data_IF_293159867617
#
_entry.id   IF_293159867617
#
_cell.length_a   1.000
_cell.length_b   1.000
_cell.length_c   1.000
_cell.angle_alpha   90.00
_cell.angle_beta   90.00
_cell.angle_gamma   90.00
#
_symmetry.space_group_name_H-M   'P 1'
#
loop_
_entity.id
_entity.type
_entity.pdbx_description
1 polymer ?
#
# COMPACT_ATOMS: atom_id res chain seq x y z
N UNK A 1 20.20 2.67 0.67
CA UNK A 1 18.82 3.08 1.51
C UNK A 1 17.46 3.22 0.46
N UNK A 2 16.08 2.60 0.36
CA UNK A 2 15.22 3.17 -0.49
C UNK A 2 14.51 4.71 -0.40
N UNK A 3 14.19 5.60 -0.74
CA UNK A 3 13.74 6.66 -0.85
C UNK A 3 12.29 6.97 -1.56
N UNK A 4 11.35 7.20 -0.47
CA UNK A 4 9.71 7.30 -0.91
C UNK A 4 9.72 8.54 -1.42
N UNK A 5 8.81 8.79 -2.55
CA UNK A 5 8.27 9.92 -2.70
C UNK A 5 6.81 10.53 -1.80
N UNK A 6 7.18 12.04 -2.40
CA UNK A 6 5.76 13.00 -1.14
C UNK A 6 4.99 11.76 -1.34
N UNK A 7 3.90 11.56 -2.29
CA UNK A 7 3.30 10.58 -1.64
C UNK A 7 2.64 9.85 -0.56
N UNK A 8 3.98 9.04 -0.39
CA UNK A 8 3.40 7.85 0.48
C UNK A 8 3.80 8.85 1.77
N UNK A 9 4.37 9.92 2.08
CA UNK A 9 4.07 10.62 3.50
C UNK A 9 2.73 10.48 3.91
N UNK A 10 1.69 10.66 3.05
CA UNK A 10 0.29 10.37 3.27
C UNK A 10 0.09 9.37 3.97
N UNK A 11 0.11 8.08 3.19
CA UNK A 11 0.22 6.58 3.28
C UNK A 11 0.62 6.55 4.67
N UNK A 12 1.91 6.56 5.18
CA UNK A 12 2.53 6.48 6.32
C UNK A 12 1.58 6.69 7.61
N UNK A 13 1.13 8.55 7.12
CA UNK A 13 1.00 9.24 8.15
C UNK A 13 -0.36 8.81 8.60
N UNK A 14 -1.51 7.86 7.87
CA UNK A 14 -2.80 7.11 7.93
C UNK A 14 -2.51 5.80 8.49
N UNK A 15 -1.57 5.01 8.08
CA UNK A 15 -1.01 3.99 8.62
C UNK A 15 -1.28 3.86 10.13
N UNK A 16 -0.22 5.50 10.78
CA UNK A 16 0.44 5.65 12.07
C UNK A 16 -0.83 5.60 12.65
N UNK A 17 -1.93 6.34 11.97
CA UNK A 17 -3.04 6.85 12.86
C UNK A 17 -4.04 5.97 12.74
N UNK A 18 -3.93 4.70 12.41
CA UNK A 18 -4.96 3.77 12.02
C UNK A 18 -4.64 2.74 13.59
N UNK A 19 -2.36 2.73 12.79
CA UNK A 19 -2.59 1.74 14.18
C UNK A 19 -2.08 1.78 15.17
N UNK A 20 -2.21 3.73 15.94
CA UNK A 20 -2.74 4.10 16.96
C UNK A 20 -4.00 4.07 17.58
N UNK A 21 -4.94 3.66 16.52
CA UNK A 21 -6.43 3.62 16.61
C UNK A 21 -6.62 1.95 17.18
N UNK A 22 -5.47 0.93 16.49
CA UNK A 22 -5.95 -0.20 16.73
C UNK A 22 -5.18 -0.67 18.30
N UNK A 23 -4.42 -0.40 18.71
CA UNK A 23 -4.44 -0.56 20.36
C UNK A 23 -5.11 0.00 21.19
N UNK A 24 -6.14 0.96 20.65
CA UNK A 24 -7.72 0.83 21.42
C UNK A 24 -8.63 -0.16 21.44
N UNK A 25 -8.31 -0.81 20.48
CA UNK A 25 -9.31 -1.98 19.64
C UNK A 25 -8.97 -3.54 20.71
N UNK A 26 -7.38 -3.01 20.78
CA UNK A 26 -6.90 -4.30 21.69
C UNK A 26 -7.04 -4.34 22.90
N UNK A 27 -7.28 -2.83 23.73
CA UNK A 27 -7.29 -2.43 25.18
C UNK A 27 -8.87 -2.61 25.24
N UNK A 28 -9.61 -2.35 24.64
CA UNK A 28 -11.12 -2.68 24.65
C UNK A 28 -11.79 -4.18 24.54
N UNK A 29 -10.72 -4.82 23.84
CA UNK A 29 -11.02 -6.29 23.35
C UNK A 29 -12.25 -6.87 22.61
N UNK A 30 -12.54 -5.48 21.98
CA UNK A 30 -14.18 -6.10 21.37
C UNK A 30 -14.16 -5.02 19.25
N UNK A 31 -14.30 -5.70 18.61
CA UNK A 31 -14.41 -5.07 17.74
C UNK A 31 -16.09 -4.73 17.08
N UNK A 32 -16.53 -3.25 17.09
CA UNK A 32 -17.91 -3.24 17.00
C UNK A 32 -17.75 -1.88 15.36
N UNK A 33 -19.60 -1.57 15.29
CA UNK A 33 -19.61 -0.69 14.38
C UNK A 33 -18.44 0.72 14.51
N UNK A 34 -18.55 1.17 15.74
CA UNK A 34 -17.87 2.32 15.77
C UNK A 34 -16.42 2.03 15.51
N UNK A 35 -15.95 1.05 15.34
CA UNK A 35 -14.45 0.94 15.34
C UNK A 35 -14.16 0.81 13.44
N UNK A 36 -15.83 0.19 13.18
CA UNK A 36 -15.09 0.36 11.59
C UNK A 36 -15.88 1.66 10.99
N UNK A 37 -16.95 2.56 11.84
CA UNK A 37 -17.28 3.61 11.01
C UNK A 37 -15.43 4.52 11.46
N UNK A 38 -14.71 4.37 12.27
CA UNK A 38 -13.26 5.43 12.66
C UNK A 38 -12.36 4.68 11.37
N UNK A 39 -12.52 3.44 10.87
CA UNK A 39 -11.40 2.70 10.23
C UNK A 39 -11.76 3.07 9.03
N UNK A 40 -12.71 3.09 8.42
CA UNK A 40 -13.93 3.22 7.25
C UNK A 40 -13.27 4.97 7.08
N UNK A 41 -13.65 6.08 7.74
CA UNK A 41 -13.72 7.26 7.95
C UNK A 41 -11.57 7.47 7.69
N UNK A 42 -11.05 7.04 8.52
CA UNK A 42 -9.73 7.07 8.38
C UNK A 42 -8.81 6.76 6.72
N UNK A 43 -9.56 5.46 5.90
CA UNK A 43 -8.94 5.33 4.98
C UNK A 43 -9.78 6.10 3.74
N UNK A 44 -11.29 6.40 4.40
CA UNK A 44 -12.03 7.15 3.17
C UNK A 44 -11.31 8.77 3.05
N UNK A 45 -10.70 9.01 4.20
CA UNK A 45 -10.29 10.61 4.77
C UNK A 45 -8.55 10.44 3.75
N UNK A 46 -7.75 9.37 3.35
CA UNK A 46 -6.90 9.47 3.15
C UNK A 46 -7.09 9.16 1.58
N UNK A 47 -8.14 8.41 0.91
CA UNK A 47 -8.10 7.89 -0.33
C UNK A 47 -8.77 9.47 -0.94
N UNK A 48 -9.64 10.70 -0.05
CA UNK A 48 -10.05 11.77 -0.67
C UNK A 48 -9.17 12.76 -0.83
N UNK A 49 -8.08 12.24 0.29
CA UNK A 49 -6.92 13.87 0.09
C UNK A 49 -5.86 13.21 -0.98
N UNK A 50 -5.55 12.16 -1.15
CA UNK A 50 -4.82 10.90 -2.48
C UNK A 50 -5.35 11.29 -3.59
N UNK A 51 -6.61 11.46 -3.89
CA UNK A 51 -7.21 11.74 -5.35
C UNK A 51 -7.29 13.27 -5.52
N UNK A 52 -6.73 14.16 -5.08
CA UNK A 52 -6.61 15.30 -5.40
C UNK A 52 -4.92 15.66 -5.64
N UNK A 53 -3.60 14.85 -5.51
CA UNK A 53 -2.46 14.96 -6.01
C UNK A 53 -2.53 14.16 -7.55
N UNK A 54 -2.07 15.26 -8.31
CA UNK A 54 -2.00 15.10 -9.58
C UNK A 54 -1.01 13.66 -9.73
N UNK A 55 -1.02 13.12 -10.68
CA UNK A 55 -0.66 11.74 -11.15
C UNK A 55 0.62 12.02 -11.78
N UNK A 56 1.68 11.42 -11.19
CA UNK A 56 2.64 11.90 -11.78
C UNK A 56 2.79 11.39 -13.49
N UNK A 57 3.15 12.55 -14.73
CA UNK A 57 2.53 12.23 -15.58
C UNK A 57 3.59 10.94 -16.55
N UNK A 58 4.99 11.13 -15.97
CA UNK A 58 6.05 9.59 -16.25
C UNK A 58 5.78 8.56 -15.89
N UNK A 59 4.79 8.06 -15.13
CA UNK A 59 4.49 6.90 -14.16
C UNK A 59 3.27 6.26 -15.21
N UNK A 60 2.51 6.58 -15.32
CA UNK A 60 0.60 6.99 -16.45
C UNK A 60 1.65 5.78 -17.83
N UNK A 61 2.46 6.11 -18.36
CA UNK A 61 2.58 5.54 -19.92
C UNK A 61 3.97 4.47 -19.67
N UNK A 62 4.72 4.41 -18.74
CA UNK A 62 5.77 3.59 -18.74
C UNK A 62 5.38 2.20 -17.70
N UNK A 63 4.58 2.31 -16.26
CA UNK A 63 4.20 1.64 -15.70
C UNK A 63 2.76 0.92 -16.36
N UNK A 64 2.00 0.94 -17.34
CA UNK A 64 1.38 0.56 -18.29
C UNK A 64 1.49 -0.37 -19.20
N UNK A 65 1.99 -1.89 -18.84
CA UNK A 65 2.44 -3.19 -19.80
C UNK A 65 1.09 -3.49 -19.47
N UNK A 66 1.30 -4.72 -21.11
CA UNK A 66 -0.04 -5.91 -21.02
C UNK A 66 -1.39 -4.84 -21.47
N UNK A 67 -1.95 -5.92 -20.44
CA UNK A 67 -3.57 -5.30 -20.30
C UNK A 67 -4.17 -4.42 -20.05
N UNK A 68 -3.29 -3.13 -19.01
CA UNK A 68 -3.75 -2.22 -18.97
C UNK A 68 -3.34 -0.87 -20.03
N UNK A 69 -2.31 -1.44 -20.84
CA UNK A 69 -2.31 -0.73 -22.22
C UNK A 69 -2.90 -0.71 -23.07
N UNK A 70 -3.04 -2.26 -23.23
CA UNK A 70 -3.86 -2.62 -24.30
C UNK A 70 -5.53 -1.81 -24.49
N UNK A 71 -6.11 -1.81 -22.92
CA UNK A 71 -7.22 -1.23 -22.57
C UNK A 71 -7.48 0.15 -22.72
N UNK A 72 -6.14 1.04 -22.51
CA UNK A 72 -6.27 2.17 -21.92
C UNK A 72 -5.70 3.16 -23.77
N UNK A 73 -5.26 2.30 -24.93
CA UNK A 73 -5.98 2.55 -25.97
C UNK A 73 -7.09 2.48 -26.65
N UNK A 74 -7.83 2.25 -25.88
CA UNK A 74 -9.35 1.62 -26.27
C UNK A 74 -9.92 2.75 -26.35
N UNK A 75 -11.07 2.90 -27.59
CA UNK A 75 -12.15 4.11 -27.85
C UNK A 75 -12.59 4.07 -26.42
N UNK A 76 -13.48 5.66 -25.85
CA UNK A 76 -13.86 5.64 -24.34
C UNK A 76 -14.82 4.67 -24.61
N UNK A 77 -15.90 4.51 -25.10
CA UNK A 77 -16.90 3.66 -25.28
C UNK A 77 -16.60 1.87 -24.79
N UNK A 78 -16.25 1.45 -25.51
CA UNK A 78 -15.37 0.25 -25.75
C UNK A 78 -14.40 -0.08 -24.30
N UNK A 79 -13.61 1.14 -24.27
CA UNK A 79 -12.45 0.75 -22.82
C UNK A 79 -13.51 0.85 -21.14
N UNK A 80 -14.75 1.77 -21.65
CA UNK A 80 -15.49 1.58 -20.30
C UNK A 80 -16.13 0.40 -20.19
N UNK A 81 -16.53 -0.12 -21.45
CA UNK A 81 -17.48 -1.70 -21.39
C UNK A 81 -16.42 -2.79 -21.07
N UNK A 82 -15.39 -2.71 -21.36
CA UNK A 82 -13.98 -3.66 -20.79
C UNK A 82 -13.64 -3.48 -19.76
N UNK A 83 -13.87 -2.49 -18.56
CA UNK A 83 -13.04 -2.14 -17.25
C UNK A 83 -14.35 -2.82 -16.70
N UNK A 84 -15.71 -2.31 -17.02
CA UNK A 84 -17.11 -3.02 -16.23
C UNK A 84 -16.56 -4.47 -16.44
N UNK A 85 -16.52 -4.93 -17.68
CA UNK A 85 -16.43 -6.24 -17.72
C UNK A 85 -15.73 -7.13 -16.91
N UNK A 86 -13.98 -6.54 -16.80
CA UNK A 86 -13.61 -6.81 -15.91
C UNK A 86 -13.57 -6.91 -14.97
N UNK A 87 -14.22 -5.72 -14.33
CA UNK A 87 -14.47 -5.57 -12.92
C UNK A 87 -15.42 -6.83 -12.36
N UNK A 88 -16.77 -6.82 -13.12
CA UNK A 88 -18.04 -7.36 -12.98
C UNK A 88 -17.38 -9.04 -13.26
N UNK A 89 -16.94 -9.54 -13.68
CA UNK A 89 -16.40 -11.00 -13.72
C UNK A 89 -15.30 -11.22 -12.95
N UNK A 90 -14.35 -10.59 -12.51
CA UNK A 90 -13.32 -10.36 -11.65
C UNK A 90 -14.33 -10.56 -10.23
N UNK A 91 -14.98 -9.65 -9.66
CA UNK A 91 -15.94 -9.63 -8.73
C UNK A 91 -16.86 -10.72 -8.70
N UNK A 92 -17.09 -11.66 -9.85
CA UNK A 92 -18.60 -12.77 -10.19
C UNK A 92 -17.56 -13.96 -9.65
N UNK A 93 -16.37 -14.09 -10.16
CA UNK A 93 -15.28 -14.95 -9.80
C UNK A 93 -15.05 -14.83 -8.47
N UNK A 94 -14.71 -14.09 -8.05
CA UNK A 94 -14.02 -14.01 -6.86
C UNK A 94 -15.46 -14.47 -5.50
N UNK A 95 -16.68 -13.56 -5.50
CA UNK A 95 -17.54 -14.49 -4.81
C UNK A 95 -18.33 -15.61 -5.19
N UNK A 96 -18.52 -16.13 -6.33
CA UNK A 96 -18.29 -17.56 -6.41
C UNK A 96 -16.99 -18.35 -6.31
N UNK A 97 -16.03 -18.40 -5.94
CA UNK A 97 -14.48 -18.68 -5.51
C UNK A 97 -14.41 -18.95 -4.31
N UNK A 98 -14.74 -17.67 -3.40
CA UNK A 98 -14.37 -17.49 -2.28
C UNK A 98 -15.00 -18.66 -1.03
N UNK A 99 -15.77 -18.99 -1.15
CA UNK A 99 -16.47 -20.06 0.13
C UNK A 99 -16.09 -21.43 -0.93
N UNK A 100 -16.04 -21.99 -2.20
CA UNK A 100 -15.35 -23.07 -2.18
C UNK A 100 -13.44 -23.10 -1.75
N UNK A 101 -12.94 -22.08 -2.18
CA UNK A 101 -11.63 -21.70 -1.53
C UNK A 101 -11.06 -22.12 -0.20
N UNK A 102 -12.22 -21.46 0.51
CA UNK A 102 -12.13 -21.63 2.15
C UNK A 102 -12.16 -22.79 2.43
N UNK A 103 -13.35 -23.76 2.16
CA UNK A 103 -13.73 -25.04 2.05
C UNK A 103 -12.72 -26.14 1.10
N UNK A 104 -11.89 -25.85 0.56
CA UNK A 104 -10.93 -26.74 -0.07
C UNK A 104 -9.92 -26.53 0.74
N UNK A 105 -9.47 -25.28 1.82
CA UNK A 105 -8.40 -24.86 2.30
C UNK A 105 -8.81 -26.12 3.69
N UNK A 106 -9.42 -25.77 4.01
CA UNK A 106 -9.71 -26.81 5.63
C UNK A 106 -9.95 -28.12 5.31
N UNK A 107 -10.26 -28.55 4.22
CA UNK A 107 -10.70 -30.00 3.84
C UNK A 107 -9.32 -30.65 4.10
N UNK A 108 -8.12 -29.77 2.92
CA UNK A 108 -6.67 -30.11 2.57
C UNK A 108 -6.55 -30.09 4.02
N UNK A 109 -6.29 -29.62 4.77
CA UNK A 109 -5.86 -28.85 6.05
C UNK A 109 -6.19 -29.98 7.16
N UNK A 110 -7.28 -30.63 7.29
CA UNK A 110 -8.17 -31.74 8.10
C UNK A 110 -7.40 -32.74 7.54
N UNK A 111 -7.12 -33.26 5.86
CA UNK A 111 -6.82 -34.57 5.82
C UNK A 111 -4.89 -34.49 6.11
N UNK A 112 -4.02 -33.03 6.02
CA UNK A 112 -2.77 -32.95 6.54
C UNK A 112 -2.43 -32.78 7.88
N UNK A 113 -3.49 -32.95 8.83
CA UNK A 113 -3.60 -32.38 10.23
C UNK A 113 -3.02 -31.07 10.58
N UNK A 114 -3.13 -30.09 9.30
CA UNK A 114 -2.37 -29.01 9.49
C UNK A 114 -3.88 -28.23 10.22
N UNK A 115 -3.29 -27.52 11.19
CA UNK A 115 -4.10 -26.55 12.05
C UNK A 115 -5.18 -25.66 11.35
N UNK A 116 -6.91 -25.63 11.48
CA UNK A 116 -7.07 -24.58 10.55
C UNK A 116 -6.57 -23.14 10.61
N UNK A 117 -6.09 -22.49 12.07
CA UNK A 117 -5.38 -21.37 12.44
C UNK A 117 -4.18 -20.97 10.64
N UNK A 118 -3.54 -21.68 11.42
CA UNK A 118 -2.18 -21.83 10.21
C UNK A 118 -3.00 -21.60 9.12
N UNK A 119 -4.03 -22.28 8.10
CA UNK A 119 -3.93 -22.72 6.88
C UNK A 119 -4.58 -20.73 6.73
N UNK A 120 -5.57 -20.51 7.69
CA UNK A 120 -6.54 -18.75 7.36
C UNK A 120 -5.54 -18.13 7.94
N UNK A 121 -4.54 -18.42 8.63
CA UNK A 121 -3.95 -16.89 8.52
C UNK A 121 -2.78 -16.42 7.75
N UNK A 122 -2.02 -17.64 6.92
CA UNK A 122 -0.75 -17.74 6.72
C UNK A 122 -1.03 -17.93 5.06
N UNK A 123 -1.35 -19.59 4.74
CA UNK A 123 -1.56 -20.13 3.93
C UNK A 123 -2.69 -18.98 2.69
N UNK A 124 -4.04 -18.77 3.75
CA UNK A 124 -4.93 -18.14 2.24
C UNK A 124 -4.61 -16.68 2.26
N UNK A 125 -4.09 -15.39 3.03
CA UNK A 125 -3.56 -14.50 2.63
C UNK A 125 -1.98 -14.61 1.83
N UNK A 126 -1.42 -15.81 2.11
CA UNK A 126 -0.05 -15.69 0.98
C UNK A 126 -0.68 -16.16 -0.23
N UNK A 127 -1.67 -17.25 -0.61
CA UNK A 127 -2.52 -17.51 -2.06
C UNK A 127 -3.02 -16.62 -2.51
N UNK A 128 -4.03 -15.45 -1.93
CA UNK A 128 -4.88 -14.52 -2.19
C UNK A 128 -3.48 -13.18 -2.37
N UNK A 129 -2.87 -12.63 -2.28
CA UNK A 129 -1.36 -11.57 -2.05
C UNK A 129 -0.94 -12.09 -3.31
N UNK A 130 -0.42 -13.78 -3.34
CA UNK A 130 0.32 -14.09 -4.44
C UNK A 130 0.80 -13.51 -5.63
N UNK A 131 -0.39 -12.62 -6.78
CA UNK A 131 -0.51 -12.43 -7.86
C UNK A 131 0.35 -10.98 -7.49
N UNK A 132 -0.30 -10.11 -6.63
CA UNK A 132 0.27 -8.65 -6.32
C UNK A 132 1.69 -8.54 -6.02
N UNK A 133 2.07 -9.92 -4.83
CA UNK A 133 3.78 -10.37 -4.48
C UNK A 133 4.49 -10.02 -5.79
N UNK A 134 4.07 -10.94 -6.63
CA UNK A 134 4.85 -11.28 -8.03
C UNK A 134 5.41 -9.70 -8.61
N UNK A 135 3.92 -9.10 -8.75
CA UNK A 135 4.08 -7.86 -9.01
C UNK A 135 4.92 -6.87 -8.76
N UNK A 136 5.11 -6.86 -7.42
CA UNK A 136 5.78 -5.92 -6.59
C UNK A 136 6.92 -6.26 -6.05
N UNK A 137 7.42 -7.61 -6.69
CA UNK A 137 9.03 -8.38 -6.51
C UNK A 137 9.66 -7.93 -8.04
N UNK A 138 8.66 -8.01 -8.79
CA UNK A 138 9.16 -7.60 -10.27
C UNK A 138 9.48 -6.38 -10.64
N UNK A 139 8.58 -5.44 -9.55
CA UNK A 139 8.86 -3.39 -9.83
C UNK A 139 10.37 -3.65 -8.98
N UNK A 140 10.59 -4.51 -7.74
CA UNK A 140 11.91 -4.24 -6.65
C UNK A 140 12.67 -4.80 -7.31
N UNK A 141 12.74 -5.73 -8.04
CA UNK A 141 13.82 -6.20 -9.17
C UNK A 141 14.41 -5.25 -10.24
N UNK A 142 13.90 -3.82 -10.40
CA UNK A 142 13.87 -3.54 -11.32
C UNK A 142 14.57 -2.21 -10.80
N UNK A 143 15.69 -1.64 -11.19
CA UNK A 143 16.70 -0.76 -10.76
C UNK A 143 16.06 0.74 -10.13
N UNK A 144 14.81 1.29 -10.73
CA UNK A 144 14.47 2.36 -10.44
C UNK A 144 12.87 2.12 -10.32
N UNK A 145 12.21 1.37 -9.92
CA UNK A 145 11.34 1.21 -9.05
C UNK A 145 11.22 0.87 -7.95
N UNK A 146 11.49 0.79 -7.41
CA UNK A 146 11.73 0.10 -5.90
C UNK A 146 10.51 1.54 -5.23
N UNK A 147 10.68 2.74 -5.23
CA UNK A 147 10.05 3.30 -4.46
C UNK A 147 8.54 3.25 -5.07
N UNK A 148 8.02 2.65 -6.15
CA UNK A 148 6.24 2.68 -6.57
C UNK A 148 6.38 1.22 -6.07
N UNK A 149 7.18 0.32 -6.09
CA UNK A 149 7.23 -1.28 -5.40
C UNK A 149 6.51 -0.85 -3.42
N UNK A 150 7.18 -0.05 -3.47
CA UNK A 150 6.73 0.22 -1.82
C UNK A 150 5.93 1.11 -1.55
N UNK A 151 5.48 1.78 -2.16
CA UNK A 151 4.00 2.50 -2.24
C UNK A 151 3.04 1.73 -2.47
N UNK A 152 3.05 0.89 -3.74
CA UNK A 152 1.99 -0.56 -3.63
C UNK A 152 2.00 -1.26 -2.25
N UNK A 153 2.55 -1.66 -1.55
CA UNK A 153 2.76 -1.99 -0.21
C UNK A 153 2.45 -1.05 0.73
N UNK A 154 2.50 -0.08 0.98
CA UNK A 154 2.31 0.77 1.88
C UNK A 154 0.61 0.69 2.08
N UNK A 155 0.27 1.15 0.60
CA UNK A 155 -0.79 1.53 0.44
C UNK A 155 -2.08 0.40 0.26
N UNK A 156 -1.72 -1.16 0.16
CA UNK A 156 -2.51 -2.30 0.15
C UNK A 156 -2.18 -2.30 1.76
N UNK A 157 -1.27 -2.58 2.74
CA UNK A 157 -1.29 -2.32 4.38
C UNK A 157 -1.77 -1.46 4.75
N UNK A 158 -1.85 -0.44 4.45
CA UNK A 158 -3.26 0.89 4.86
C UNK A 158 -4.15 0.21 4.13
N UNK A 159 -5.10 -0.25 3.54
CA UNK A 159 -6.02 -0.62 3.24
C UNK A 159 -6.37 -2.10 3.98
N UNK A 160 -5.48 -3.00 3.99
CA UNK A 160 -6.04 -4.18 4.82
C UNK A 160 -6.05 -3.74 6.00
N UNK A 161 -5.49 -2.92 7.11
CA UNK A 161 -5.72 -2.34 8.36
C UNK A 161 -6.73 -1.54 8.53
N UNK A 162 -7.42 -1.15 7.35
CA UNK A 162 -8.48 -0.05 7.78
C UNK A 162 -9.66 -0.60 7.04
N UNK A 163 -9.95 -0.21 5.76
CA UNK A 163 -10.81 -0.91 5.03
C UNK A 163 -10.87 -2.11 5.36
N UNK A 164 -10.47 -3.13 5.58
CA UNK A 164 -10.35 -5.22 5.46
C UNK A 164 -10.95 -5.01 7.05
N UNK A 165 -10.42 -4.27 8.29
CA UNK A 165 -10.46 -4.74 9.56
C UNK A 165 -11.96 -4.12 9.66
N UNK A 166 -12.53 -3.27 9.10
CA UNK A 166 -13.24 -2.00 9.49
C UNK A 166 -14.66 -2.47 8.95
N UNK A 167 -14.79 -3.61 7.84
CA UNK A 167 -15.21 -4.10 6.83
C UNK A 167 -15.85 -5.74 7.51
N UNK A 168 -15.13 -6.23 8.37
CA UNK A 168 -15.25 -7.98 9.21
C UNK A 168 -16.63 -7.26 10.05
N UNK A 169 -16.85 -6.14 10.94
CA UNK A 169 -18.25 -5.82 11.71
C UNK A 169 -18.96 -5.43 11.16
N UNK A 170 -19.35 -4.85 10.17
CA UNK A 170 -19.79 -4.75 9.23
C UNK A 170 -21.01 -5.71 8.48
N UNK A 171 -19.93 -6.78 7.93
CA UNK A 171 -20.86 -8.03 7.64
C UNK A 171 -20.98 -9.00 8.66
N UNK A 172 -20.71 -9.06 9.87
CA UNK A 172 -20.84 -9.98 11.10
C UNK A 172 -22.40 -9.57 11.29
N UNK A 173 -22.55 -8.28 11.71
CA UNK A 173 -23.95 -7.53 11.87
C UNK A 173 -24.90 -8.06 10.86
N UNK A 174 -24.56 -7.91 9.88
CA UNK A 174 -25.55 -7.99 8.40
C UNK A 174 -25.88 -8.80 8.71
N UNK A 175 -25.15 -10.49 8.66
CA UNK A 175 -25.29 -11.78 8.66
C UNK A 175 -25.81 -12.11 9.93
N UNK A 176 -25.75 -11.34 10.85
CA UNK A 176 -26.60 -11.78 12.24
C UNK A 176 -28.10 -10.81 12.34
N UNK A 177 -28.05 -9.85 11.38
CA UNK A 177 -29.40 -9.16 11.39
C UNK A 177 -29.36 -8.38 12.68
N UNK A 178 -28.68 -7.98 13.35
CA UNK A 178 -28.49 -7.60 15.00
C UNK A 178 -27.22 -6.44 15.08
N UNK A 179 -27.37 -5.49 15.41
CA UNK A 179 -26.05 -4.73 16.16
C UNK A 179 -25.10 -5.51 17.23
N UNK A 180 -24.80 -6.01 17.26
CA UNK A 180 -23.63 -6.43 18.34
C UNK A 180 -21.77 -6.62 17.76
N UNK A 181 -21.09 -6.10 18.43
CA UNK A 181 -19.79 -5.99 18.75
C UNK A 181 -19.06 -7.61 19.10
N UNK A 182 -18.46 -7.74 18.13
CA UNK A 182 -17.07 -9.12 18.32
C UNK A 182 -16.60 -9.34 19.52
N UNK A 183 -17.03 -9.84 20.22
CA UNK A 183 -15.86 -10.19 21.62
C UNK A 183 -14.29 -10.51 21.09
N UNK A 184 -13.35 -10.40 20.81
CA UNK A 184 -12.38 -11.19 20.72
C UNK A 184 -11.33 -12.07 22.05
N UNK A 185 -11.53 -12.99 21.23
CA UNK A 185 -10.58 -14.28 21.68
C UNK A 185 -9.56 -13.16 22.49
N UNK A 186 -8.48 -13.94 23.55
CA UNK A 186 -7.18 -14.22 23.82
C UNK A 186 -6.54 -13.97 23.03
N UNK A 187 -6.14 -14.84 22.17
CA UNK A 187 -5.66 -15.24 20.90
C UNK A 187 -5.61 -13.78 19.79
N UNK A 188 -6.94 -14.01 19.52
CA UNK A 188 -7.34 -12.91 18.66
C UNK A 188 -6.77 -11.10 19.09
N UNK A 189 -7.05 -11.04 20.51
CA UNK A 189 -5.96 -9.71 21.12
C UNK A 189 -4.83 -9.88 21.51
N UNK A 190 -3.78 -10.82 21.75
CA UNK A 190 -2.80 -11.60 21.26
C UNK A 190 -2.54 -10.94 19.80
N UNK A 191 -3.24 -11.31 18.71
CA UNK A 191 -2.72 -10.86 16.91
C UNK A 191 -2.84 -10.08 17.03
N UNK A 192 -3.59 -9.08 17.19
CA UNK A 192 -4.01 -7.77 16.89
C UNK A 192 -3.23 -7.03 17.71
N UNK A 193 -2.48 -7.38 19.21
CA UNK A 193 -1.52 -6.49 19.79
C UNK A 193 -0.10 -6.40 18.98
N UNK A 194 0.15 -7.71 18.29
CA UNK A 194 1.55 -8.28 17.67
C UNK A 194 1.62 -7.23 16.33
N UNK A 195 0.43 -7.38 15.62
CA UNK A 195 -0.02 -7.00 14.67
C UNK A 195 0.26 -5.26 14.59
N UNK A 196 -0.18 -4.94 15.32
CA UNK A 196 -0.01 -2.91 15.81
C UNK A 196 1.30 -2.56 16.20
N UNK A 197 2.16 -3.89 16.92
CA UNK A 197 3.27 -3.30 17.28
C UNK A 197 4.53 -3.69 16.38
N UNK A 198 3.87 -4.63 15.30
CA UNK A 198 5.15 -4.74 14.22
C UNK A 198 4.39 -3.44 12.87
N UNK A 199 3.00 -2.96 12.95
CA UNK A 199 2.95 -2.28 12.39
C UNK A 199 3.21 -0.72 12.64
N UNK A 200 3.60 -0.44 14.34
CA UNK A 200 3.83 1.30 14.66
C UNK A 200 5.47 1.23 14.33
N UNK A 201 6.09 -0.16 14.60
CA UNK A 201 7.82 -0.19 13.96
C UNK A 201 8.02 0.21 12.41
N UNK A 202 7.03 -0.70 11.72
CA UNK A 202 7.52 0.15 9.88
C UNK A 202 6.94 1.20 10.25
N UNK A 203 5.65 1.70 10.91
CA UNK A 203 5.81 3.38 10.73
C UNK A 203 6.83 4.24 11.16
N UNK A 204 7.42 3.78 12.42
CA UNK A 204 8.51 4.69 12.86
C UNK A 204 10.05 4.82 11.98
N UNK A 205 10.18 3.23 11.28
CA UNK A 205 11.36 3.24 10.27
C UNK A 205 10.80 3.69 8.67
N UNK A 206 9.68 4.81 8.47
CA UNK A 206 9.45 5.27 7.22
C UNK A 206 8.96 6.97 7.64
N UNK A 207 8.77 6.95 9.07
CA UNK A 207 8.84 8.66 9.49
C UNK A 207 10.14 9.78 8.35
N UNK A 208 11.11 8.88 8.37
CA UNK A 208 11.89 10.08 7.11
C UNK A 208 12.16 9.92 5.71
N UNK A 209 10.82 8.84 5.44
CA UNK A 209 10.91 8.65 4.06
C UNK A 209 12.22 7.73 3.21
N UNK A 210 12.94 6.73 4.20
CA UNK A 210 13.79 6.21 3.82
C UNK A 210 13.99 4.63 4.42
N UNK A 211 13.70 4.16 3.49
CA UNK A 211 13.93 2.55 4.35
C UNK A 211 15.31 1.93 4.00
N UNK A 212 16.11 1.93 5.53
CA UNK A 212 17.11 0.89 5.20
C UNK A 212 17.05 -0.51 4.94
N UNK A 213 18.18 -1.16 4.62
CA UNK A 213 18.45 -2.78 4.81
C UNK A 213 18.18 -3.28 5.71
N UNK A 214 18.84 -2.29 6.67
CA UNK A 214 18.70 -2.86 8.58
C UNK A 214 17.31 -2.95 8.61
N UNK A 215 16.39 -1.80 8.86
CA UNK A 215 15.11 -1.72 9.16
C UNK A 215 14.24 -3.24 8.63
N UNK A 216 14.62 -2.98 6.88
CA UNK A 216 13.52 -4.34 6.29
C UNK A 216 14.14 -5.77 7.01
N UNK A 217 15.51 -5.70 7.10
CA UNK A 217 15.87 -7.25 7.18
C UNK A 217 15.43 -7.25 8.90
N UNK A 218 15.20 -6.26 9.98
CA UNK A 218 14.96 -6.50 11.06
C UNK A 218 13.19 -6.87 11.26
N UNK A 219 12.65 -5.84 10.51
CA UNK A 219 11.17 -6.54 10.38
C UNK A 219 10.81 -8.22 9.53
N UNK A 220 11.92 -8.01 8.86
CA UNK A 220 11.89 -9.74 7.91
C UNK A 220 12.04 -10.66 9.51
N UNK A 221 13.32 -10.70 9.73
CA UNK A 221 13.59 -11.62 11.31
C UNK A 221 12.95 -11.78 11.92
N UNK A 222 12.55 -10.58 12.99
CA UNK A 222 11.33 -10.20 14.09
C UNK A 222 9.86 -10.97 13.61
N UNK A 223 9.86 -10.80 12.16
CA UNK A 223 8.29 -11.37 11.73
C UNK A 223 8.51 -13.67 11.78
N UNK A 224 9.52 -13.59 10.89
CA UNK A 224 10.41 -15.23 10.57
C UNK A 224 10.30 -15.76 11.79
N UNK A 225 11.11 -15.13 12.95
CA UNK A 225 10.92 -15.75 14.75
C UNK A 225 9.52 -16.21 15.56
N UNK A 226 8.45 -15.14 14.83
CA UNK A 226 7.63 -15.48 15.71
C UNK A 226 6.77 -15.85 15.04
N UNK A 227 6.73 -16.28 13.16
CA UNK A 227 6.17 -17.73 12.43
C UNK A 227 6.52 -18.74 12.82
N UNK A 228 7.44 -19.01 12.90
CA UNK A 228 8.40 -20.19 13.46
C UNK A 228 8.44 -20.90 14.86
N UNK A 229 8.03 -19.58 15.63
CA UNK A 229 8.18 -19.87 17.05
C UNK A 229 6.75 -19.03 17.85
N UNK A 230 5.35 -19.55 17.43
CA UNK A 230 4.37 -18.91 18.05
C UNK A 230 3.98 -18.35 19.00
N UNK A 231 4.72 -19.30 19.80
CA UNK A 231 4.28 -18.57 21.45
C UNK A 231 5.07 -17.47 21.61
N UNK A 232 5.89 -17.18 20.97
CA UNK A 232 6.90 -15.48 21.36
C UNK A 232 6.03 -14.44 20.90
N UNK A 233 4.65 -14.36 20.62
CA UNK A 233 4.10 -13.14 20.46
C UNK A 233 4.48 -12.14 21.28
N UNK A 234 4.42 -12.27 22.58
CA UNK A 234 4.21 -11.43 23.21
C UNK A 234 5.56 -10.81 23.33
N UNK A 235 6.40 -11.14 23.50
CA UNK A 235 7.70 -10.91 23.57
C UNK A 235 8.26 -10.06 21.99
N UNK A 236 7.65 -10.92 20.92
CA UNK A 236 8.18 -10.07 19.76
C UNK A 236 7.43 -8.73 19.60
N UNK A 237 6.16 -9.11 20.69
CA UNK A 237 5.40 -7.32 20.57
C UNK A 237 6.23 -6.65 21.20
N UNK A 238 6.67 -6.82 22.30
CA UNK A 238 7.30 -6.14 22.69
C UNK A 238 8.92 -5.47 22.57
N UNK A 239 9.22 -6.66 21.81
CA UNK A 239 10.91 -6.04 21.09
C UNK A 239 10.27 -4.93 19.61
N UNK A 240 8.98 -5.12 19.15
CA UNK A 240 8.95 -4.38 18.13
C UNK A 240 8.39 -2.79 18.83
N UNK A 241 7.78 -2.74 20.15
CA UNK A 241 7.73 -1.93 20.43
C UNK A 241 8.78 -0.75 21.14
N UNK A 242 10.11 -1.47 21.43
CA UNK A 242 11.02 -1.07 22.29
C UNK A 242 11.87 -0.73 20.76
N UNK A 243 12.21 -1.21 19.97
CA UNK A 243 12.64 -0.49 19.09
C UNK A 243 12.34 0.12 18.38
N UNK A 244 10.73 0.53 18.11
CA UNK A 244 9.84 1.56 17.57
C UNK A 244 10.19 2.95 18.38
N UNK A 245 10.23 2.92 19.72
CA UNK A 245 10.70 3.56 20.90
C UNK A 245 12.32 4.34 20.38
N UNK A 246 13.08 3.47 20.56
CA UNK A 246 14.41 3.32 20.10
C UNK A 246 14.79 4.33 19.24
N UNK A 247 13.87 3.79 17.74
CA UNK A 247 14.46 4.34 16.49
C UNK A 247 13.81 6.04 16.45
N UNK A 248 12.54 5.40 17.02
CA UNK A 248 11.64 7.01 16.66
C UNK A 248 12.89 8.49 18.28
N UNK A 249 13.36 8.03 18.75
CA UNK A 249 14.60 8.75 19.58
C UNK A 249 15.39 9.11 18.37
N UNK A 250 16.20 7.83 17.94
CA UNK A 250 16.84 8.29 17.16
C UNK A 250 16.87 9.07 16.09
N UNK A 251 15.85 8.96 15.24
CA UNK A 251 15.50 9.61 13.86
C UNK A 251 14.68 10.89 14.26
N UNK A 252 14.21 11.25 15.92
CA UNK A 252 13.34 12.54 15.73
C UNK A 252 13.57 14.03 15.44
N UNK A 253 14.99 14.17 14.96
CA UNK A 253 15.46 15.48 13.77
C UNK A 253 15.17 14.98 12.64
N UNK A 254 15.22 14.14 11.77
CA UNK A 254 15.19 13.36 10.58
C UNK A 254 13.25 13.30 10.23
N UNK A 255 12.65 13.72 11.09
CA UNK A 255 11.18 13.53 10.58
C UNK A 255 10.39 14.10 9.77
N UNK A 256 10.64 13.83 8.05
CA UNK A 256 10.23 14.75 6.92
C UNK A 256 8.21 14.54 6.98
N UNK A 257 7.66 13.51 7.23
CA UNK A 257 6.18 13.28 7.05
C UNK A 257 5.25 14.41 7.05
N UNK A 258 5.50 14.52 8.43
CA UNK A 258 4.19 16.23 9.05
C UNK A 258 4.21 17.24 8.18
N UNK A 259 5.65 17.90 8.01
CA UNK A 259 5.72 19.05 6.95
C UNK A 259 5.45 18.47 5.56
N UNK A 260 6.24 17.50 5.32
CA UNK A 260 5.50 16.84 4.02
C UNK A 260 3.83 16.32 3.51
N UNK A 261 2.91 16.01 4.57
CA UNK A 261 1.20 15.77 4.67
C UNK A 261 0.90 17.52 4.62
N UNK A 262 1.96 18.40 5.62
CA UNK A 262 1.58 19.58 5.80
C UNK A 262 1.85 20.38 3.94
N UNK A 263 2.68 20.32 3.29
CA UNK A 263 2.85 21.06 2.14
C UNK A 263 1.78 20.39 1.12
N UNK A 264 1.40 19.17 1.32
CA UNK A 264 0.22 18.34 0.08
C UNK A 264 -1.17 19.11 0.72
N UNK A 265 -1.36 19.19 1.88
CA UNK A 265 -2.37 19.77 2.44
C UNK A 265 -2.96 21.16 1.82
N UNK A 266 -1.84 21.97 2.02
CA UNK A 266 -1.50 23.17 1.52
C UNK A 266 -1.77 23.44 -0.04
N UNK A 267 -1.52 22.53 -0.33
CA UNK A 267 -1.23 22.77 -2.13
C UNK A 267 -2.52 22.08 -2.79
N UNK A 268 -2.76 21.06 -2.24
CA UNK A 268 -3.60 20.08 -3.03
C UNK A 268 -4.93 20.52 -2.30
N UNK A 269 -5.52 20.46 -0.92
CA UNK A 269 -6.34 20.71 -0.35
C UNK A 269 -7.25 22.03 -0.23
N UNK A 270 -6.37 22.97 0.21
CA UNK A 270 -6.32 24.26 0.73
C UNK A 270 -6.39 25.25 -0.57
N UNK A 271 -5.71 25.02 -1.52
CA UNK A 271 -5.83 26.19 -2.73
C UNK A 271 -6.93 25.93 -3.06
N UNK A 272 -7.94 26.54 -2.96
CA UNK A 272 -9.17 26.87 -4.53
C UNK A 272 -8.39 26.46 -5.92
N UNK A 273 -8.59 25.81 -6.73
CA UNK A 273 -8.76 25.94 -7.98
C UNK A 273 -8.75 26.80 -8.51
N UNK A 274 -7.29 28.08 -8.50
CA UNK A 274 -6.99 28.61 -9.40
C UNK A 274 -6.73 28.29 -10.48
N UNK A 275 -8.02 29.17 -11.78
CA UNK A 275 -7.94 28.25 -12.55
C UNK A 275 -7.15 27.53 -13.60
N UNK A 276 -6.43 26.65 -14.34
CA UNK A 276 -5.95 26.21 -15.33
C UNK A 276 -4.83 27.66 -15.95
N UNK A 277 -4.20 28.20 -15.53
CA UNK A 277 -3.66 29.10 -16.10
C UNK A 277 -1.96 29.61 -14.88
N UNK A 278 -0.97 28.82 -16.16
CA UNK A 278 0.12 29.00 -16.18
C UNK A 278 0.98 28.23 -16.70
N UNK A 279 0.80 28.54 -17.97
CA UNK A 279 2.02 27.56 -18.77
C UNK A 279 3.70 27.61 -18.21
N UNK A 280 3.92 26.32 -18.01
CA UNK A 280 5.20 26.12 -17.68
C UNK A 280 6.13 27.23 -18.42
N UNK A 281 7.30 27.86 -18.17
CA UNK A 281 8.02 28.66 -19.22
C UNK A 281 8.17 27.29 -20.56
N UNK A 282 8.01 27.60 -22.13
CA UNK A 282 8.52 26.99 -22.89
C UNK A 282 10.06 27.60 -22.81
N UNK A 283 11.00 25.90 -22.40
CA UNK A 283 12.13 25.83 -22.53
C UNK A 283 12.39 26.28 -24.04
N UNK A 284 13.40 27.30 -24.49
CA UNK A 284 13.42 28.07 -25.43
C UNK A 284 14.16 26.95 -26.44
N UNK A 285 13.55 26.82 -27.56
CA UNK A 285 14.09 25.96 -28.54
C UNK A 285 14.66 26.80 -29.49
N UNK A 286 15.83 27.32 -29.46
CA UNK A 286 16.75 28.75 -29.74
C UNK A 286 18.33 27.95 -29.57
N UNK A 287 18.22 26.18 -29.07
CA UNK A 287 19.78 25.60 -29.17
C UNK A 287 19.90 24.89 -29.85
N UNK A 288 18.55 24.19 -30.56
CA UNK A 288 19.16 22.64 -31.34
C UNK A 288 18.66 22.94 -33.23
N UNK A 289 19.11 24.09 -33.22
CA UNK A 289 19.13 24.35 -34.66
C UNK A 289 20.38 24.99 -35.25
N UNK A 290 21.68 24.88 -34.50
CA UNK A 290 23.03 25.52 -35.00
C UNK A 290 24.33 24.14 -35.33
N UNK A 291 23.61 22.85 -34.37
CA UNK A 291 24.15 21.52 -34.69
C UNK A 291 24.33 21.09 -36.00
N UNK A 292 22.63 21.19 -37.06
CA UNK A 292 22.93 20.25 -38.58
C UNK A 292 22.94 20.83 -39.51
N UNK A 293 24.13 21.89 -39.47
CA UNK A 293 24.17 22.99 -40.68
C UNK A 293 25.64 22.89 -40.97
N UNK A 294 26.57 22.00 -40.04
CA UNK A 294 28.27 21.68 -40.33
C UNK A 294 28.68 20.84 -40.37
N UNK A 295 27.99 20.14 -41.54
CA UNK A 295 28.18 18.56 -42.23
C UNK A 295 27.44 18.40 -43.86
N UNK A 296 27.50 20.13 -43.86
CA UNK A 296 27.64 20.04 -45.64
C UNK A 296 27.76 21.04 -46.46
N UNK A 297 29.62 21.01 -47.01
CA UNK A 297 29.99 21.72 -48.42
C UNK A 297 31.06 22.32 -48.14
N UNK A 298 32.11 21.52 -48.28
CA UNK A 298 33.17 21.27 -48.99
C UNK A 298 33.62 19.71 -50.04
N UNK A 299 33.52 20.16 -50.86
CA UNK A 299 33.69 21.18 -52.33
C UNK A 299 34.98 20.26 -53.13
N UNK A 300 34.72 18.87 -54.18
CA UNK A 300 34.66 19.23 -55.34
C UNK A 300 36.29 18.99 -55.86
N UNK A 301 36.61 18.37 -56.16
CA UNK A 301 37.51 17.88 -57.78
C UNK A 301 37.49 16.56 -58.02
N UNK A 302 37.46 15.66 -58.81
CA UNK A 302 37.68 15.62 -60.68
C UNK A 302 39.31 14.87 -60.06
N UNK A 303 38.76 13.70 -61.08
CA UNK A 303 39.90 13.71 -62.39
C UNK A 303 39.70 11.82 -62.89
N UNK A 304 39.70 11.11 -63.78
CA UNK A 304 39.74 9.88 -64.40
C UNK A 304 39.32 8.66 -63.99
#
# INVERSE_FOLDING_TARGET
>A
YLQLELAQALEVLFLGISTLYSFLIVAKGTLGILDAAVLILIFASYVYIGARIPPLEKERLEEMGGVALAVGRMRRGRRYGVILSLVGMGGLVTILGAQPFVGGLIEIGGALGISQYLLIQWLAPFLTEFPETVTVLYWAARSNRGSLAMGNLISSKLNQWTLLVGTIPIVYNVALARFQSIALTQLQISELFLTASQSIYGVVCLLDLQLSSREALTLLALFLVQFFIPPLRLEVSAVYLILAAVELFLTRGRIVIFRQVGQILREYVHKRPQGRTKAWPRRNKKGLRSESRRTSTSGTRRLS
#
